data_IF_115526352330
#
_entry.id   IF_115526352330
#
_cell.length_a   1.000
_cell.length_b   1.000
_cell.length_c   1.000
_cell.angle_alpha   90.00
_cell.angle_beta   90.00
_cell.angle_gamma   90.00
#
_symmetry.space_group_name_H-M   'P 1'
#
loop_
_entity.id
_entity.type
_entity.pdbx_description
1 polymer ?
#
# COMPACT_ATOMS: atom_id res chain seq x y z
N UNK A 1 -21.44 -35.56 -10.78
CA UNK A 1 -22.04 -34.14 -10.54
C UNK A 1 -22.85 -33.49 -9.72
N UNK A 2 -22.71 -32.28 -9.39
CA UNK A 2 -24.00 -31.55 -8.85
C UNK A 2 -23.30 -30.18 -7.99
N UNK A 3 -23.22 -29.06 -8.39
CA UNK A 3 -22.74 -28.09 -7.59
C UNK A 3 -23.93 -26.96 -7.44
N UNK A 4 -24.18 -26.55 -5.95
CA UNK A 4 -25.22 -25.42 -5.44
C UNK A 4 -24.03 -24.12 -5.90
N UNK A 5 -24.63 -23.31 -6.63
CA UNK A 5 -24.51 -21.75 -6.66
C UNK A 5 -24.76 -20.84 -5.90
N UNK A 6 -24.39 -20.93 -4.36
CA UNK A 6 -25.32 -20.17 -3.74
C UNK A 6 -25.11 -18.26 -3.87
N UNK A 7 -26.28 -17.61 -5.08
CA UNK A 7 -26.19 -16.41 -4.99
C UNK A 7 -27.41 -16.08 -3.94
N UNK A 8 -26.07 -15.20 -3.15
CA UNK A 8 -26.44 -14.50 -2.14
C UNK A 8 -25.80 -13.10 -2.06
N UNK A 9 -26.39 -11.52 -2.33
CA UNK A 9 -27.55 -11.61 -2.13
C UNK A 9 -28.27 -10.56 -2.20
N UNK A 10 -28.55 -9.57 -3.35
CA UNK A 10 -28.26 -8.01 -3.60
C UNK A 10 -29.81 -7.43 -2.60
N UNK A 11 -29.01 -6.66 -1.47
CA UNK A 11 -30.41 -5.79 -0.70
C UNK A 11 -29.18 -4.57 -1.25
N UNK A 12 -30.28 -4.06 -2.07
CA UNK A 12 -30.18 -2.34 -2.02
C UNK A 12 -30.74 -1.67 -1.10
N UNK A 13 -30.63 -0.82 0.07
CA UNK A 13 -31.35 0.13 0.74
C UNK A 13 -31.23 1.55 -0.01
N UNK A 14 -32.32 1.98 -0.45
CA UNK A 14 -32.28 3.60 -0.82
C UNK A 14 -33.06 4.12 0.74
N UNK A 15 -32.97 5.64 0.96
CA UNK A 15 -33.49 6.22 1.89
C UNK A 15 -34.10 7.33 0.86
N UNK A 16 -34.89 8.60 1.00
CA UNK A 16 -35.51 9.38 0.52
C UNK A 16 -35.56 11.42 0.35
N UNK A 17 -34.79 11.86 -0.75
CA UNK A 17 -34.73 13.27 -1.04
C UNK A 17 -35.05 13.27 -2.53
N UNK A 18 -36.29 13.48 -2.64
CA UNK A 18 -37.47 14.56 -3.17
C UNK A 18 -36.63 15.72 -3.96
N UNK A 19 -37.33 15.45 -5.30
CA UNK A 19 -37.24 16.51 -6.83
C UNK A 19 -38.48 15.38 -7.32
N UNK A 20 -39.50 16.47 -7.26
CA UNK A 20 -40.86 16.33 -8.01
C UNK A 20 -41.08 17.42 -8.64
N UNK A 21 -41.74 17.41 -9.78
CA UNK A 21 -43.01 17.11 -10.23
C UNK A 21 -43.48 16.02 -11.66
N UNK A 22 -44.16 14.55 -11.37
CA UNK A 22 -45.33 14.65 -12.27
C UNK A 22 -44.91 14.13 -13.14
N UNK A 23 -44.47 12.90 -14.22
CA UNK A 23 -45.21 11.90 -14.93
C UNK A 23 -45.77 10.80 -13.84
N UNK A 24 -47.14 10.47 -14.13
CA UNK A 24 -47.62 9.22 -13.11
C UNK A 24 -47.14 7.39 -13.84
N UNK A 25 -46.54 7.28 -12.77
CA UNK A 25 -47.24 5.54 -12.77
C UNK A 25 -46.07 4.99 -11.71
N UNK A 26 -46.26 4.72 -10.39
CA UNK A 26 -45.55 4.03 -9.56
C UNK A 26 -44.46 4.11 -8.98
N UNK A 27 -44.61 3.95 -7.36
CA UNK A 27 -43.50 3.46 -6.76
C UNK A 27 -42.25 3.92 -6.78
N UNK A 28 -41.42 4.15 -5.71
CA UNK A 28 -41.30 4.27 -4.11
C UNK A 28 -40.16 4.97 -3.81
N UNK A 29 -39.45 6.34 -3.19
CA UNK A 29 -38.46 6.38 -2.33
C UNK A 29 -37.15 6.54 -2.66
N UNK A 30 -35.95 7.48 -2.89
CA UNK A 30 -34.24 7.25 -3.06
C UNK A 30 -33.77 9.02 -2.96
N UNK A 31 -32.54 8.89 -2.39
CA UNK A 31 -31.78 10.04 -1.65
C UNK A 31 -30.43 10.73 -1.19
N UNK A 32 -30.38 11.74 -1.47
CA UNK A 32 -28.89 12.48 -0.90
C UNK A 32 -28.72 11.94 0.69
N UNK A 33 -27.60 11.27 0.80
CA UNK A 33 -26.61 11.01 2.34
C UNK A 33 -25.49 10.93 2.22
N UNK A 34 -25.20 11.86 2.97
CA UNK A 34 -23.82 12.46 2.41
C UNK A 34 -23.03 11.82 3.28
N UNK A 35 -21.87 10.45 2.85
CA UNK A 35 -20.81 9.71 3.73
C UNK A 35 -20.17 9.24 3.01
N UNK A 36 -18.63 10.07 2.83
CA UNK A 36 -17.43 9.54 2.77
C UNK A 36 -17.33 8.51 1.81
N UNK A 37 -17.09 8.81 0.52
CA UNK A 37 -16.07 8.14 -0.20
C UNK A 37 -14.41 7.75 0.63
N UNK A 38 -14.74 5.84 1.30
CA UNK A 38 -14.12 5.35 1.67
C UNK A 38 -12.90 5.18 0.44
N UNK A 39 -11.91 5.42 0.34
CA UNK A 39 -10.96 5.08 -0.95
C UNK A 39 -10.73 3.63 -0.48
N UNK A 40 -11.61 3.30 -1.27
CA UNK A 40 -11.24 1.44 -1.78
C UNK A 40 -10.13 1.31 -2.05
N UNK A 41 -8.97 1.15 -1.32
CA UNK A 41 -7.28 0.92 -1.55
C UNK A 41 -7.70 -0.23 -3.19
N UNK A 42 -7.91 -0.22 -4.09
CA UNK A 42 -7.99 -1.04 -5.28
C UNK A 42 -6.60 -1.81 -5.31
N UNK A 43 -6.27 -3.05 -4.62
CA UNK A 43 -4.97 -3.30 -4.70
C UNK A 43 -4.29 -3.84 -5.72
N UNK A 44 -3.25 -3.62 -6.41
CA UNK A 44 -2.78 -3.11 -7.78
C UNK A 44 -3.14 -4.50 -8.51
N UNK A 45 -3.60 -4.62 -9.87
CA UNK A 45 -3.80 -5.84 -10.44
C UNK A 45 -2.59 -6.38 -10.86
N UNK A 46 -1.96 -7.69 -10.09
CA UNK A 46 -1.46 -8.03 -11.17
C UNK A 46 -1.15 -8.29 -12.59
N UNK A 47 0.25 -8.32 -12.56
CA UNK A 47 0.36 -8.49 -14.08
C UNK A 47 1.07 -10.12 -14.82
N UNK A 48 1.36 -10.50 -16.05
CA UNK A 48 2.13 -11.42 -16.43
C UNK A 48 3.74 -11.15 -15.72
N UNK A 49 4.06 -12.66 -15.22
CA UNK A 49 5.39 -12.58 -14.76
C UNK A 49 6.66 -12.22 -15.67
N UNK A 50 7.75 -11.31 -15.15
CA UNK A 50 8.53 -10.66 -16.58
C UNK A 50 8.46 -9.77 -17.31
N UNK A 51 7.27 -9.00 -17.27
CA UNK A 51 6.30 -8.45 -18.18
C UNK A 51 7.40 -6.89 -17.66
N UNK A 52 7.39 -6.46 -16.44
CA UNK A 52 7.70 -5.88 -15.39
C UNK A 52 9.19 -5.37 -15.07
N UNK A 53 9.34 -6.92 -14.82
CA UNK A 53 11.19 -7.21 -14.38
C UNK A 53 12.30 -7.01 -15.86
N UNK A 54 11.48 -6.86 -17.15
CA UNK A 54 12.89 -6.84 -18.26
C UNK A 54 12.71 -4.87 -18.21
N UNK A 55 11.68 -4.14 -17.67
CA UNK A 55 11.75 -2.58 -17.84
C UNK A 55 13.04 -1.77 -16.81
N UNK A 56 13.38 -2.53 -15.48
CA UNK A 56 14.42 -2.15 -14.82
C UNK A 56 15.89 -2.40 -15.38
N UNK A 57 16.58 -1.50 -15.24
CA UNK A 57 18.17 -2.26 -15.45
C UNK A 57 18.46 -2.29 -13.72
N UNK A 58 19.70 -3.32 -14.08
CA UNK A 58 20.31 -4.09 -12.37
C UNK A 58 20.61 -2.98 -11.27
N UNK A 59 21.65 -1.46 -11.23
CA UNK A 59 20.99 -0.49 -10.96
C UNK A 59 20.68 0.34 -10.41
N UNK A 60 19.36 0.81 -10.89
CA UNK A 60 17.93 1.11 -10.75
C UNK A 60 17.36 0.21 -9.62
N UNK A 61 17.66 -1.16 -9.79
CA UNK A 61 17.10 -2.16 -8.64
C UNK A 61 17.89 -2.45 -7.66
N UNK A 62 19.58 -2.05 -7.57
CA UNK A 62 20.18 -1.59 -6.60
C UNK A 62 20.22 -0.17 -5.66
N UNK A 63 19.79 0.65 -6.39
CA UNK A 63 19.38 1.93 -5.64
C UNK A 63 18.17 1.77 -4.93
N UNK A 64 17.25 1.16 -5.08
CA UNK A 64 15.97 0.94 -4.67
C UNK A 64 16.20 -0.53 -3.45
N UNK A 65 16.79 -1.00 -3.72
CA UNK A 65 17.21 -2.18 -2.70
C UNK A 65 18.39 -1.22 -1.28
N UNK A 66 18.93 -0.83 -1.76
CA UNK A 66 19.82 0.15 -0.71
C UNK A 66 19.08 1.05 -0.34
N UNK A 67 18.10 2.02 -1.07
CA UNK A 67 17.15 2.83 0.24
C UNK A 67 16.47 1.91 0.75
N UNK A 68 15.94 0.99 0.62
CA UNK A 68 15.16 0.06 1.74
C UNK A 68 16.46 -0.42 2.59
N UNK A 69 17.35 -0.64 2.71
CA UNK A 69 18.37 -1.09 3.50
C UNK A 69 18.71 0.39 4.23
N UNK A 70 18.73 1.26 4.18
CA UNK A 70 18.99 2.88 4.99
C UNK A 70 17.77 2.82 5.76
N UNK A 71 16.40 2.65 5.26
CA UNK A 71 15.64 3.31 6.09
C UNK A 71 14.78 1.75 7.09
N UNK A 72 15.62 0.73 6.77
CA UNK A 72 15.53 0.01 8.06
C UNK A 72 15.91 0.44 9.20
N UNK A 73 17.31 0.91 9.82
CA UNK A 73 17.08 1.54 10.96
C UNK A 73 16.41 2.63 11.36
N UNK A 74 16.29 3.40 10.57
CA UNK A 74 14.99 4.43 10.89
C UNK A 74 13.94 3.82 10.97
N UNK A 75 13.53 2.63 10.35
CA UNK A 75 12.23 2.20 10.76
C UNK A 75 11.94 1.00 11.80
N UNK A 76 13.37 0.88 12.59
CA UNK A 76 13.56 0.04 13.59
C UNK A 76 13.21 1.51 14.65
N UNK A 77 14.09 3.08 15.03
CA UNK A 77 13.91 3.43 15.53
C UNK A 77 12.55 3.89 15.72
N UNK A 78 11.81 4.40 14.61
CA UNK A 78 10.22 4.25 15.19
C UNK A 78 9.68 3.99 15.49
N UNK A 79 9.67 2.48 15.31
CA UNK A 79 8.53 1.86 15.77
C UNK A 79 9.51 1.30 17.65
N UNK A 80 10.53 1.76 18.20
CA UNK A 80 11.17 1.48 18.99
C UNK A 80 10.77 2.29 20.12
N UNK A 81 10.28 3.64 19.85
CA UNK A 81 10.03 4.75 20.48
C UNK A 81 7.97 4.73 21.00
N UNK A 82 8.20 4.31 22.07
CA UNK A 82 6.49 4.64 22.78
C UNK A 82 6.46 6.24 22.61
N UNK A 83 5.61 6.37 21.58
CA UNK A 83 5.70 8.05 21.01
C UNK A 83 4.26 8.47 21.89
N UNK A 84 3.97 8.89 23.02
CA UNK A 84 3.08 9.48 24.27
C UNK A 84 2.28 10.67 23.73
N UNK A 85 3.55 11.84 22.94
CA UNK A 85 3.12 12.48 22.71
C UNK A 85 3.21 13.56 21.33
N UNK A 86 2.01 14.11 20.62
CA UNK A 86 2.08 14.30 19.42
C UNK A 86 3.12 15.30 19.24
N UNK A 87 4.05 15.93 19.60
CA UNK A 87 5.03 16.95 19.24
C UNK A 87 6.03 15.95 18.98
N UNK A 88 6.49 14.87 19.62
CA UNK A 88 7.45 13.60 19.58
C UNK A 88 7.24 13.12 18.16
N UNK A 89 5.82 12.51 17.91
CA UNK A 89 5.32 11.93 16.68
C UNK A 89 5.54 13.00 14.99
N UNK A 90 5.37 14.08 15.51
CA UNK A 90 5.66 15.04 14.36
C UNK A 90 7.11 15.19 14.02
N UNK A 91 7.86 15.00 14.81
CA UNK A 91 9.32 15.22 14.71
C UNK A 91 10.20 13.87 14.24
N UNK A 92 9.50 12.97 14.87
CA UNK A 92 9.93 11.52 14.08
C UNK A 92 9.42 11.27 13.34
N UNK A 93 8.12 11.68 12.02
CA UNK A 93 7.54 11.64 10.80
C UNK A 93 8.73 12.79 10.12
N UNK A 94 9.16 14.12 10.78
CA UNK A 94 9.67 14.79 9.70
C UNK A 94 11.38 14.37 9.71
N UNK A 95 11.76 13.70 10.36
CA UNK A 95 13.65 12.99 10.39
C UNK A 95 13.11 11.61 9.69
N UNK A 96 11.94 10.86 9.54
CA UNK A 96 11.81 9.75 8.54
C UNK A 96 11.71 10.37 7.29
N UNK A 97 10.94 11.31 7.07
CA UNK A 97 11.02 12.21 5.50
C UNK A 97 12.00 12.55 4.92
N UNK A 98 12.90 13.47 6.14
CA UNK A 98 14.48 14.20 5.44
C UNK A 98 15.16 12.69 5.32
N UNK A 99 15.37 11.80 6.04
CA UNK A 99 16.27 10.54 5.69
C UNK A 99 16.17 9.80 4.40
N UNK A 100 14.95 9.71 3.95
CA UNK A 100 14.16 9.34 2.75
C UNK A 100 15.03 9.98 1.45
N UNK A 101 14.32 11.23 1.96
CA UNK A 101 15.06 12.30 1.01
C UNK A 101 16.28 11.90 0.57
N UNK A 102 17.63 11.84 1.65
CA UNK A 102 18.39 12.25 1.86
C UNK A 102 18.96 10.96 1.07
N UNK A 103 18.64 9.38 1.43
CA UNK A 103 18.95 7.99 0.74
C UNK A 103 18.41 8.06 -0.22
N UNK A 104 17.46 8.31 -1.09
CA UNK A 104 17.08 8.53 -2.48
C UNK A 104 17.92 9.36 -3.00
N UNK A 105 18.59 10.64 -2.63
CA UNK A 105 19.61 11.52 -3.47
C UNK A 105 20.75 10.92 -3.08
N UNK A 106 21.05 10.07 -2.38
CA UNK A 106 22.46 9.20 -2.26
C UNK A 106 22.52 8.38 -3.63
N UNK A 107 21.33 7.86 -3.70
CA UNK A 107 21.61 6.42 -5.09
C UNK A 107 20.82 6.52 -5.83
N UNK A 108 20.39 8.26 -6.50
CA UNK A 108 20.58 8.33 -7.78
C UNK A 108 18.83 8.12 -7.86
N UNK A 109 17.90 7.83 -6.80
CA UNK A 109 16.88 7.61 -7.45
C UNK A 109 15.49 8.49 -7.24
N UNK A 110 14.63 8.78 -7.69
CA UNK A 110 13.54 9.67 -7.75
C UNK A 110 12.74 8.85 -7.04
N UNK A 111 11.40 10.15 -5.97
CA UNK A 111 10.78 9.23 -5.29
C UNK A 111 9.56 8.83 -5.79
N UNK A 112 9.24 9.21 -6.90
CA UNK A 112 8.44 8.84 -8.38
C UNK A 112 8.78 7.31 -8.66
N UNK A 113 10.57 7.12 -9.14
CA UNK A 113 10.96 5.27 -9.14
C UNK A 113 10.46 4.55 -8.00
N UNK A 114 11.25 5.20 -7.05
CA UNK A 114 11.34 3.90 -6.04
C UNK A 114 9.70 3.51 -5.41
N UNK A 115 8.70 4.52 -5.37
CA UNK A 115 7.28 4.50 -5.44
C UNK A 115 6.91 3.10 -6.43
N UNK A 116 7.48 3.42 -8.26
CA UNK A 116 7.22 3.01 -8.95
C UNK A 116 7.46 1.43 -8.98
N UNK A 117 8.72 1.24 -8.99
CA UNK A 117 9.73 0.04 -8.41
C UNK A 117 8.91 -1.02 -7.33
N UNK A 118 8.72 -0.18 -6.04
CA UNK A 118 7.82 -1.08 -5.16
C UNK A 118 6.31 -1.48 -5.58
N UNK A 119 5.82 -0.51 -6.42
CA UNK A 119 4.46 -0.78 -6.54
C UNK A 119 4.31 -2.17 -8.25
N UNK A 120 5.35 -2.15 -8.54
CA UNK A 120 5.51 -3.02 -10.29
C UNK A 120 5.69 -4.54 -9.69
N UNK A 121 7.00 -4.57 -8.57
CA UNK A 121 7.25 -5.53 -7.51
C UNK A 121 6.24 -6.24 -7.14
N UNK A 122 5.11 -5.54 -6.40
CA UNK A 122 4.32 -6.37 -5.61
C UNK A 122 3.13 -6.79 -6.65
N UNK A 123 3.12 -6.07 -8.24
CA UNK A 123 2.38 -7.18 -9.48
C UNK A 123 3.00 -8.04 -10.07
N UNK A 124 4.59 -7.88 -10.30
CA UNK A 124 5.49 -8.61 -11.05
C UNK A 124 5.78 -9.90 -10.38
N UNK A 125 5.74 -10.85 -10.12
CA UNK A 125 6.32 -11.59 -9.40
C UNK A 125 7.70 -11.76 -9.55
N UNK A 126 8.39 -11.85 -10.92
CA UNK A 126 9.68 -12.07 -11.40
C UNK A 126 10.37 -11.06 -10.97
N UNK A 127 9.73 -9.46 -10.89
CA UNK A 127 10.49 -8.15 -10.68
C UNK A 127 10.43 -8.99 -9.18
N UNK A 128 9.49 -9.38 -8.26
CA UNK A 128 9.76 -9.81 -6.62
C UNK A 128 10.58 -10.60 -6.66
N UNK A 129 11.01 -11.50 -7.29
CA UNK A 129 12.13 -12.74 -6.91
C UNK A 129 13.05 -12.29 -7.64
N UNK A 130 13.37 -11.32 -8.28
CA UNK A 130 14.86 -10.62 -9.01
C UNK A 130 15.09 -9.81 -7.94
N UNK A 131 14.47 -9.01 -6.86
CA UNK A 131 14.73 -8.16 -6.17
C UNK A 131 15.68 -8.86 -4.82
N UNK A 132 14.24 -9.92 -4.57
CA UNK A 132 14.84 -11.26 -3.71
C UNK A 132 16.41 -11.90 -3.66
N UNK A 133 16.37 -12.20 -5.02
CA UNK A 133 17.81 -13.08 -5.65
C UNK A 133 18.84 -11.71 -5.26
N UNK A 134 18.61 -10.75 -5.63
CA UNK A 134 19.87 -9.72 -5.74
C UNK A 134 19.86 -9.37 -4.26
N UNK A 135 19.20 -9.01 -3.19
CA UNK A 135 19.57 -8.60 -1.95
C UNK A 135 18.59 -9.94 -0.92
N UNK A 136 18.90 -10.97 -0.64
CA UNK A 136 18.60 -12.32 0.01
C UNK A 136 18.69 -11.92 1.60
N UNK A 137 19.56 -11.14 1.84
CA UNK A 137 19.67 -10.89 3.42
C UNK A 137 18.87 -9.48 3.67
N UNK A 138 18.34 -8.58 2.79
CA UNK A 138 17.59 -7.15 3.31
C UNK A 138 16.44 -7.71 3.01
N UNK A 139 15.95 -9.12 2.26
CA UNK A 139 14.13 -10.06 2.62
C UNK A 139 14.12 -10.36 3.43
N UNK A 140 15.44 -11.24 4.37
CA UNK A 140 15.28 -11.70 5.60
C UNK A 140 14.79 -10.66 6.52
N UNK A 141 15.76 -9.56 6.87
CA UNK A 141 15.19 -8.39 7.35
C UNK A 141 14.63 -7.57 7.78
N UNK A 142 14.06 -7.43 6.38
CA UNK A 142 12.58 -6.85 6.40
C UNK A 142 11.58 -8.02 6.78
N UNK A 143 11.55 -9.03 6.30
CA UNK A 143 10.61 -10.22 6.68
C UNK A 143 10.59 -10.47 8.76
N UNK A 144 11.64 -10.20 9.24
CA UNK A 144 12.15 -10.31 10.32
C UNK A 144 11.28 -9.29 11.53
N UNK A 145 11.55 -8.06 10.59
CA UNK A 145 10.89 -6.89 10.80
C UNK A 145 9.32 -7.09 11.25
N UNK A 146 8.51 -7.75 9.84
CA UNK A 146 7.17 -8.19 9.72
C UNK A 146 6.22 -8.76 10.72
N UNK A 147 7.70 -9.93 10.89
CA UNK A 147 7.28 -10.99 11.97
C UNK A 147 7.36 -10.44 13.74
N UNK A 148 8.15 -9.08 13.44
CA UNK A 148 8.16 -8.30 15.09
C UNK A 148 6.87 -7.66 15.62
N UNK A 149 6.79 -7.09 14.38
CA UNK A 149 5.37 -6.09 14.54
C UNK A 149 4.26 -6.89 14.82
N UNK A 150 4.00 -7.88 14.21
CA UNK A 150 2.55 -9.21 14.41
C UNK A 150 2.99 -9.63 15.63
N UNK A 151 3.83 -9.79 16.90
CA UNK A 151 4.03 -9.89 17.93
C UNK A 151 3.85 -9.31 18.91
N UNK A 152 3.87 -7.66 19.09
CA UNK A 152 3.49 -6.84 19.79
C UNK A 152 1.69 -6.94 20.10
N UNK A 153 1.42 -7.39 21.20
CA UNK A 153 0.02 -7.13 21.78
C UNK A 153 -0.41 -5.85 21.15
N UNK A 154 -1.78 -5.42 20.51
CA UNK A 154 -2.30 -3.73 20.53
C UNK A 154 -2.65 -3.52 21.93
N UNK A 155 -2.37 -2.92 23.00
CA UNK A 155 -2.22 -2.38 24.22
C UNK A 155 -3.62 -1.13 24.43
#
# INVERSE_FOLDING_TARGET
>A
MKKPVSMLGAALITVGLLTAPMAMAGSQSAQQGQSQARAQMQQPQPVEPGTLSKQYQDDELRSFLDVNRDMIPVIKNLSSQNVSDQQQAQSMMQEFQSKTEDSLKEHDLSVQQYQQIGTDASRDKALEERLINMDPQLYKQLQSMQSQAQQQPAQ
#
